data_IF_791012381430
#
_entry.id   IF_791012381430
#
_cell.length_a   1.000
_cell.length_b   1.000
_cell.length_c   1.000
_cell.angle_alpha   90.00
_cell.angle_beta   90.00
_cell.angle_gamma   90.00
#
_symmetry.space_group_name_H-M   'P 1'
#
loop_
_entity.id
_entity.type
_entity.pdbx_description
1 polymer ?
#
# COMPACT_ATOMS: atom_id res chain seq x y z
N UNK A 1 -28.68 6.35 -8.11
CA UNK A 1 -27.84 6.48 -7.45
C UNK A 1 -27.27 5.17 -6.39
N UNK A 2 -28.68 4.50 -6.02
CA UNK A 2 -28.15 3.23 -5.30
C UNK A 2 -27.34 2.21 -6.47
N UNK A 3 -27.54 1.96 -7.69
CA UNK A 3 -26.72 1.12 -8.29
C UNK A 3 -25.17 1.47 -8.98
N UNK A 4 -25.06 3.05 -8.61
CA UNK A 4 -23.49 3.14 -8.70
C UNK A 4 -22.88 2.86 -7.43
N UNK A 5 -23.01 3.42 -6.49
CA UNK A 5 -23.06 2.94 -4.92
C UNK A 5 -22.81 1.24 -5.09
N UNK A 6 -23.32 0.87 -5.52
CA UNK A 6 -23.64 -1.41 -5.12
C UNK A 6 -22.43 -1.12 -6.84
N UNK A 7 -22.29 -1.04 -8.06
CA UNK A 7 -21.33 -1.26 -8.65
C UNK A 7 -19.88 -0.81 -8.13
N UNK A 8 -19.69 0.49 -7.58
CA UNK A 8 -18.31 0.78 -7.23
C UNK A 8 -17.93 -0.29 -5.59
N UNK A 9 -18.88 -0.11 -4.65
CA UNK A 9 -18.16 -1.34 -3.32
C UNK A 9 -17.91 -2.93 -4.44
N UNK A 10 -18.57 -3.55 -5.23
CA UNK A 10 -18.35 -4.11 -6.14
C UNK A 10 -17.08 -4.64 -6.82
N UNK A 11 -16.43 -3.90 -7.43
CA UNK A 11 -15.33 -3.44 -8.10
C UNK A 11 -14.50 -3.59 -7.18
N UNK A 12 -14.62 -2.53 -6.44
CA UNK A 12 -13.26 -2.02 -5.38
C UNK A 12 -12.91 -3.55 -4.06
N UNK A 13 -14.15 -4.10 -3.59
CA UNK A 13 -14.01 -5.21 -3.00
C UNK A 13 -13.47 -6.32 -3.88
N UNK A 14 -13.84 -6.20 -4.59
CA UNK A 14 -13.44 -7.20 -5.56
C UNK A 14 -11.89 -7.52 -6.09
N UNK A 15 -11.13 -6.55 -6.37
CA UNK A 15 -10.20 -5.70 -6.55
C UNK A 15 -9.30 -6.23 -5.48
N UNK A 16 -9.53 -5.95 -4.44
CA UNK A 16 -9.21 -5.56 -2.94
C UNK A 16 -8.98 -7.34 -2.38
N UNK A 17 -9.83 -8.07 -2.77
CA UNK A 17 -9.70 -8.94 -2.63
C UNK A 17 -8.89 -10.19 -3.28
N UNK A 18 -8.68 -9.74 -4.30
CA UNK A 18 -7.86 -10.92 -5.16
C UNK A 18 -6.30 -9.99 -4.58
N UNK A 19 -6.18 -8.48 -4.75
CA UNK A 19 -4.34 -8.42 -4.47
C UNK A 19 -4.40 -8.77 -3.28
N UNK A 20 -5.02 -8.71 -2.06
CA UNK A 20 -4.99 -8.89 -0.56
C UNK A 20 -4.78 -11.00 -0.38
N UNK A 21 -5.38 -11.46 -1.46
CA UNK A 21 -4.94 -13.07 -1.32
C UNK A 21 -3.86 -13.40 -1.77
N UNK A 22 -3.31 -12.38 -3.57
CA UNK A 22 -2.12 -12.52 -3.51
C UNK A 22 -0.94 -12.15 -2.70
N UNK A 23 -1.42 -11.40 -1.75
CA UNK A 23 -0.63 -10.36 -0.67
C UNK A 23 -0.25 -10.79 0.32
N UNK A 24 -0.97 -12.40 0.65
CA UNK A 24 -1.27 -13.19 1.59
C UNK A 24 0.14 -14.31 1.56
N UNK A 25 0.71 -14.34 0.62
CA UNK A 25 1.18 -15.54 -0.01
C UNK A 25 2.74 -14.58 0.10
N UNK A 26 2.86 -13.21 0.44
CA UNK A 26 3.80 -12.32 0.40
C UNK A 26 4.75 -13.00 1.81
N UNK A 27 4.10 -13.65 2.54
CA UNK A 27 4.98 -13.66 4.03
C UNK A 27 6.06 -14.83 3.53
N UNK A 28 5.50 -15.70 2.89
CA UNK A 28 6.41 -17.32 2.31
C UNK A 28 7.54 -16.76 1.19
N UNK A 29 7.47 -15.09 0.88
CA UNK A 29 8.77 -14.48 -0.01
C UNK A 29 9.56 -14.23 1.18
N UNK A 30 9.10 -13.50 2.24
CA UNK A 30 9.60 -12.54 3.46
C UNK A 30 10.81 -13.74 4.34
N UNK A 31 10.23 -15.17 4.49
CA UNK A 31 10.21 -16.27 5.10
C UNK A 31 11.61 -16.61 4.19
N UNK A 32 11.58 -16.98 2.60
CA UNK A 32 12.87 -17.01 2.37
C UNK A 32 13.68 -16.26 1.81
N UNK A 33 13.66 -15.36 2.57
CA UNK A 33 14.82 -14.27 2.41
C UNK A 33 15.61 -14.31 3.73
N UNK A 34 14.29 -14.17 4.98
CA UNK A 34 15.19 -14.69 6.42
C UNK A 34 15.94 -15.71 6.80
N UNK A 35 15.51 -16.77 5.77
CA UNK A 35 15.81 -17.80 5.56
C UNK A 35 17.10 -18.53 4.96
N UNK A 36 17.40 -17.64 4.12
CA UNK A 36 18.88 -17.02 3.24
C UNK A 36 19.66 -16.21 4.05
N UNK A 37 19.23 -15.57 4.97
CA UNK A 37 20.34 -14.44 5.57
C UNK A 37 20.61 -15.34 6.86
N UNK A 38 19.63 -16.13 7.44
CA UNK A 38 20.00 -16.88 8.37
C UNK A 38 21.11 -18.11 7.93
N UNK A 39 20.74 -18.82 6.80
CA UNK A 39 21.98 -19.60 6.12
C UNK A 39 23.34 -19.23 5.65
N UNK A 40 22.95 -17.95 5.16
CA UNK A 40 24.26 -17.05 4.86
C UNK A 40 24.93 -16.59 6.19
N UNK A 41 24.46 -16.31 6.68
CA UNK A 41 25.30 -15.56 8.51
C UNK A 41 25.77 -16.89 9.41
N UNK A 42 24.80 -18.21 9.37
CA UNK A 42 25.36 -18.88 10.07
C UNK A 42 26.26 -19.78 9.46
N UNK A 43 26.77 -20.04 8.03
CA UNK A 43 27.38 -20.51 7.03
C UNK A 43 28.71 -19.92 7.19
N UNK A 44 28.58 -18.66 6.72
CA UNK A 44 30.05 -17.67 7.09
C UNK A 44 30.85 -18.12 9.22
N UNK A 45 29.59 -18.25 10.30
CA UNK A 45 29.43 -18.16 11.62
C UNK A 45 30.51 -19.71 11.67
N UNK A 46 30.21 -20.43 10.96
CA UNK A 46 30.79 -22.02 11.34
C UNK A 46 32.20 -22.46 10.28
N UNK A 47 32.26 -21.21 9.21
CA UNK A 47 33.55 -21.09 8.68
C UNK A 47 33.15 -22.15 7.08
N UNK A 48 32.04 -21.99 6.50
CA UNK A 48 32.12 -22.99 5.45
C UNK A 48 32.30 -22.08 4.35
N UNK A 49 33.44 -20.75 4.21
CA UNK A 49 33.30 -19.75 3.10
C UNK A 49 32.34 -18.86 2.65
N UNK A 50 31.27 -19.01 3.75
CA UNK A 50 30.04 -18.48 2.49
C UNK A 50 30.51 -17.01 2.79
N UNK A 51 29.83 -15.65 2.74
CA UNK A 51 29.49 -14.60 3.23
C UNK A 51 28.35 -13.80 3.46
N UNK A 52 27.74 -13.70 4.45
CA UNK A 52 26.79 -12.93 5.03
C UNK A 52 25.92 -12.61 3.87
N UNK A 53 24.95 -12.42 3.47
CA UNK A 53 24.22 -11.67 2.42
C UNK A 53 24.05 -10.22 2.42
N UNK A 54 24.74 -8.94 1.99
CA UNK A 54 24.24 -7.98 2.59
C UNK A 54 22.66 -7.79 1.72
N UNK A 55 22.18 -7.90 1.26
CA UNK A 55 21.26 -7.68 0.85
C UNK A 55 19.66 -8.36 0.99
N UNK A 56 19.73 -8.38 2.66
CA UNK A 56 18.59 -9.77 2.93
C UNK A 56 17.32 -8.90 3.86
N UNK A 57 18.55 -8.11 4.23
CA UNK A 57 18.25 -7.45 5.55
C UNK A 57 16.83 -6.35 5.13
N UNK A 58 17.53 -5.52 4.09
CA UNK A 58 16.55 -4.37 3.22
C UNK A 58 15.59 -4.84 2.44
N UNK A 59 15.45 -6.03 1.84
CA UNK A 59 14.63 -6.91 1.08
C UNK A 59 13.75 -7.62 2.02
N UNK A 60 14.10 -7.87 3.05
CA UNK A 60 12.88 -8.46 3.83
C UNK A 60 12.17 -6.74 4.92
N UNK A 61 12.60 -5.55 4.85
CA UNK A 61 11.79 -4.65 5.02
C UNK A 61 11.24 -4.14 4.25
N UNK A 62 11.58 -4.26 2.70
CA UNK A 62 10.99 -3.54 1.76
C UNK A 62 9.30 -4.99 1.34
N UNK A 63 9.73 -6.03 1.30
CA UNK A 63 8.91 -7.25 1.18
C UNK A 63 8.03 -7.02 2.74
N UNK A 64 8.28 -6.88 3.58
CA UNK A 64 7.18 -6.70 4.77
C UNK A 64 6.53 -5.58 4.77
N UNK A 65 7.09 -4.22 4.28
CA UNK A 65 6.30 -2.97 4.08
C UNK A 65 5.46 -3.17 2.79
N UNK A 66 5.66 -4.14 1.90
CA UNK A 66 4.80 -4.86 0.40
C UNK A 66 3.44 -4.83 0.96
N UNK A 67 3.83 -6.06 1.98
CA UNK A 67 3.04 -6.99 2.88
C UNK A 67 1.97 -5.86 3.15
N UNK A 68 2.58 -5.67 4.48
CA UNK A 68 1.60 -4.79 5.11
C UNK A 68 0.27 -3.67 4.47
N UNK A 69 1.37 -3.29 3.69
CA UNK A 69 0.34 -2.01 2.73
C UNK A 69 -0.43 -2.30 1.86
N UNK A 70 -0.24 -3.40 0.97
CA UNK A 70 -1.29 -3.91 -0.05
C UNK A 70 -1.68 -4.72 0.51
N UNK A 71 -1.73 -5.20 1.68
CA UNK A 71 -2.88 -6.10 2.76
C UNK A 71 -3.47 -4.99 3.01
N UNK A 72 -3.19 -4.35 3.67
CA UNK A 72 -4.57 -2.89 4.55
C UNK A 72 -5.71 -3.05 3.82
N UNK A 73 -5.81 -2.97 2.60
CA UNK A 73 -7.19 -2.64 2.17
C UNK A 73 -7.82 -3.92 1.97
N UNK A 74 -7.49 -5.19 2.28
CA UNK A 74 -8.26 -6.32 2.57
C UNK A 74 -8.32 -6.66 3.48
N UNK A 75 -7.45 -6.15 4.81
CA UNK A 75 -7.40 -5.73 6.50
C UNK A 75 -9.06 -5.11 6.31
N UNK A 76 -8.58 -4.07 6.11
CA UNK A 76 -9.98 -3.04 6.49
C UNK A 76 -11.10 -3.98 5.68
N UNK A 77 -11.09 -4.49 4.67
CA UNK A 77 -12.45 -5.06 4.45
C UNK A 77 -12.96 -5.85 4.87
N UNK A 78 -12.17 -7.28 5.73
CA UNK A 78 -12.50 -8.10 6.21
C UNK A 78 -13.00 -7.97 7.65
N UNK A 79 -12.46 -6.60 8.13
CA UNK A 79 -12.64 -5.73 9.39
C UNK A 79 -11.70 -6.07 10.46
N UNK A 80 -10.94 -6.93 9.99
CA UNK A 80 -9.61 -7.71 11.24
C UNK A 80 -8.98 -6.55 11.86
N UNK A 81 -9.38 -5.26 12.06
CA UNK A 81 -8.93 -4.36 12.92
C UNK A 81 -9.43 -4.27 14.19
N UNK A 82 -8.61 -3.89 15.61
CA UNK A 82 -9.32 -3.82 16.67
C UNK A 82 -10.46 -3.09 16.95
N UNK A 83 -11.32 -3.20 16.96
CA UNK A 83 -12.51 -2.47 17.27
C UNK A 83 -12.72 -2.54 18.86
N UNK A 84 -12.96 -1.35 19.42
CA UNK A 84 -13.52 -1.20 20.67
C UNK A 84 -15.21 -1.89 20.94
N UNK A 85 -15.09 -2.77 21.18
CA UNK A 85 -16.15 -3.97 21.39
C UNK A 85 -17.82 -3.25 22.65
N UNK A 86 -16.27 -2.79 23.84
CA UNK A 86 -17.25 -2.62 24.62
C UNK A 86 -18.83 -1.19 24.17
N UNK A 87 -18.62 -0.49 23.27
CA UNK A 87 -19.94 0.29 23.16
C UNK A 87 -20.03 -0.28 21.58
N UNK A 88 -19.59 -1.17 21.31
CA UNK A 88 -20.38 -1.74 19.88
C UNK A 88 -21.28 -2.70 20.02
N UNK A 89 -21.53 -3.46 20.77
CA UNK A 89 -22.42 -4.59 21.85
C UNK A 89 -23.68 -4.32 21.54
N UNK A 90 -23.96 -2.92 22.18
CA UNK A 90 -25.20 -2.39 22.60
C UNK A 90 -25.85 -1.88 21.42
N UNK A 91 -24.97 -1.78 20.66
CA UNK A 91 -26.02 -0.23 19.29
C UNK A 91 -26.35 -1.00 18.41
N UNK A 92 -27.52 -0.64 17.91
CA UNK A 92 -28.28 -0.81 16.65
C UNK A 92 -27.51 -0.75 15.61
N UNK A 93 -27.78 -1.83 14.54
CA UNK A 93 -27.22 -1.56 13.42
C UNK A 93 -27.19 0.01 12.50
N UNK A 94 -28.11 0.42 12.70
CA UNK A 94 -27.99 1.78 12.25
C UNK A 94 -27.55 3.05 12.63
N UNK A 95 -27.12 3.24 14.41
CA UNK A 95 -26.48 3.54 15.23
C UNK A 95 -25.24 3.03 14.73
N UNK A 96 -24.45 1.90 14.89
CA UNK A 96 -23.17 2.05 14.28
C UNK A 96 -22.46 2.09 12.86
N UNK A 97 -23.75 1.97 11.91
CA UNK A 97 -23.31 2.47 10.74
C UNK A 97 -23.39 4.19 10.55
N UNK A 98 -23.96 4.83 10.98
CA UNK A 98 -23.57 6.65 11.50
C UNK A 98 -22.66 6.90 11.88
N UNK A 99 -21.79 5.75 13.05
CA UNK A 99 -20.82 6.35 13.77
C UNK A 99 -19.29 5.91 12.66
N UNK A 100 -19.99 4.55 12.22
CA UNK A 100 -19.04 4.12 11.32
C UNK A 100 -18.87 5.02 10.09
N UNK A 101 -19.65 5.80 9.68
CA UNK A 101 -20.07 6.41 8.14
C UNK A 101 -19.24 7.87 8.88
N UNK A 102 -19.31 8.18 9.97
CA UNK A 102 -18.41 9.92 10.44
C UNK A 102 -16.99 9.21 10.85
N UNK A 103 -16.83 7.95 11.03
CA UNK A 103 -15.10 7.73 12.12
C UNK A 103 -14.64 7.35 10.52
N UNK A 104 -15.05 6.81 9.43
CA UNK A 104 -14.20 7.06 8.30
C UNK A 104 -13.88 8.22 7.50
N UNK A 105 -14.58 9.22 7.62
CA UNK A 105 -13.91 10.23 7.59
C UNK A 105 -12.60 10.88 8.07
N UNK A 106 -12.60 10.60 9.09
CA UNK A 106 -10.97 10.80 9.35
C UNK A 106 -9.81 9.91 8.88
N UNK A 107 -10.43 8.83 8.38
CA UNK A 107 -9.89 7.60 7.86
C UNK A 107 -9.22 7.66 6.48
N UNK A 108 -10.13 8.04 6.09
CA UNK A 108 -10.14 8.55 4.66
C UNK A 108 -9.25 10.40 4.14
N UNK A 109 -9.61 11.36 5.47
CA UNK A 109 -8.46 12.59 5.65
C UNK A 109 -7.31 12.09 6.14
N UNK A 110 -6.93 11.16 6.68
CA UNK A 110 -5.58 10.62 6.91
C UNK A 110 -4.66 10.20 5.53
N UNK A 111 -5.31 8.90 5.35
CA UNK A 111 -5.61 8.35 3.85
C UNK A 111 -4.88 9.22 2.49
N UNK A 112 -5.31 10.18 2.65
CA UNK A 112 -5.39 11.23 1.95
C UNK A 112 -4.16 12.01 1.79
N UNK A 113 -3.81 12.35 3.16
CA UNK A 113 -2.39 13.23 3.80
C UNK A 113 -1.20 12.05 3.30
N UNK A 114 -1.58 11.11 3.53
CA UNK A 114 -0.62 10.20 3.77
C UNK A 114 -0.47 9.31 2.18
N UNK A 115 -1.02 9.46 0.87
CA UNK A 115 -1.38 9.59 -0.02
C UNK A 115 -0.16 10.90 -0.80
N UNK A 116 -0.75 11.81 -0.51
CA UNK A 116 -0.01 13.16 -0.96
C UNK A 116 1.83 13.05 -0.28
N UNK A 117 2.26 12.57 0.82
CA UNK A 117 3.60 12.43 1.10
C UNK A 117 3.91 11.11 0.58
N UNK A 118 3.56 10.15 0.16
CA UNK A 118 3.81 9.02 -0.46
C UNK A 118 4.16 9.14 -2.23
N UNK A 119 3.30 9.77 -2.48
CA UNK A 119 3.22 10.46 -3.96
C UNK A 119 4.71 11.46 -4.25
N UNK A 120 4.71 12.47 -3.30
CA UNK A 120 5.62 13.74 -3.17
C UNK A 120 7.30 12.67 -2.85
N UNK A 121 6.99 11.53 -2.06
CA UNK A 121 8.20 10.65 -1.70
C UNK A 121 8.68 10.04 -2.89
N UNK A 122 7.93 9.40 -3.75
CA UNK A 122 8.13 8.92 -4.61
C UNK A 122 8.67 9.74 -5.87
N UNK A 123 7.99 10.70 -6.17
CA UNK A 123 8.50 11.30 -7.07
C UNK A 123 10.28 12.11 -6.44
N UNK A 124 10.66 12.46 -5.26
CA UNK A 124 11.56 12.25 -4.41
C UNK A 124 12.41 11.18 -5.44
N UNK A 125 12.27 10.31 -5.11
CA UNK A 125 13.12 9.06 -5.20
C UNK A 125 13.62 8.87 -6.56
N UNK A 126 12.75 9.94 -7.67
CA UNK A 126 13.17 9.97 -9.36
C UNK A 126 14.10 10.96 -9.30
N UNK A 127 14.29 12.12 -8.41
CA UNK A 127 15.06 13.06 -8.72
C UNK A 127 14.39 14.76 -8.56
N UNK A 128 12.56 13.98 -8.51
CA UNK A 128 12.14 15.47 -8.53
C UNK A 128 11.66 16.36 -6.92
N UNK A 129 12.10 17.04 -6.73
CA UNK A 129 12.42 17.73 -5.48
C UNK A 129 11.33 19.37 -5.30
N UNK A 130 10.44 19.92 -6.64
CA UNK A 130 9.76 20.64 -6.91
C UNK A 130 8.71 20.93 -5.89
N UNK A 131 8.03 19.83 -5.52
CA UNK A 131 6.96 19.67 -4.35
C UNK A 131 5.55 19.70 -5.53
N UNK A 132 5.89 19.43 -6.72
CA UNK A 132 4.83 19.60 -7.77
C UNK A 132 4.41 18.25 -8.70
N UNK A 133 4.31 16.86 -7.48
CA UNK A 133 4.51 15.20 -7.76
C UNK A 133 3.81 14.75 -8.92
N UNK A 134 2.16 15.34 -9.12
CA UNK A 134 1.66 14.80 -9.82
C UNK A 134 1.60 15.28 -11.52
N UNK A 135 2.33 16.34 -11.36
CA UNK A 135 2.60 17.23 -12.70
C UNK A 135 3.79 16.40 -13.22
N UNK A 136 4.88 16.40 -12.44
CA UNK A 136 6.07 15.22 -12.47
C UNK A 136 5.48 13.66 -13.22
N UNK A 137 4.44 13.54 -12.66
CA UNK A 137 4.18 12.15 -13.02
C UNK A 137 3.51 11.63 -14.47
N UNK A 138 2.58 13.18 -14.69
CA UNK A 138 2.04 12.88 -15.71
C UNK A 138 2.76 13.46 -16.88
N UNK A 139 3.90 14.40 -16.58
CA UNK A 139 5.39 14.48 -17.50
C UNK A 139 5.79 13.37 -17.49
N UNK A 140 5.93 12.26 -17.36
CA UNK A 140 6.66 10.31 -17.01
C UNK A 140 5.71 9.92 -18.27
N UNK A 141 4.61 10.03 -18.02
CA UNK A 141 3.38 9.02 -18.90
C UNK A 141 3.45 9.96 -20.58
N UNK A 142 3.34 11.01 -20.18
CA UNK A 142 3.77 11.71 -21.60
C UNK A 142 4.59 11.41 -22.21
N UNK A 143 6.10 11.95 -21.57
CA UNK A 143 7.60 11.11 -22.14
C UNK A 143 7.26 9.88 -22.74
N UNK A 144 6.78 8.97 -22.32
CA UNK A 144 6.75 7.43 -22.35
C UNK A 144 5.60 7.46 -23.62
N UNK A 145 4.83 8.11 -23.63
CA UNK A 145 4.12 7.62 -25.09
C UNK A 145 4.16 8.63 -26.16
N UNK A 146 5.63 9.70 -25.81
CA UNK A 146 5.88 10.62 -27.01
C UNK A 146 7.26 9.89 -27.72
N UNK A 147 7.83 9.59 -26.71
CA UNK A 147 9.34 8.83 -26.85
C UNK A 147 9.88 7.75 -26.53
N UNK A 148 8.99 7.14 -25.71
CA UNK A 148 9.42 5.94 -25.41
C UNK A 148 10.22 5.78 -23.98
N UNK A 149 10.87 4.70 -23.79
CA UNK A 149 12.13 4.41 -22.68
C UNK A 149 12.94 5.42 -22.47
N UNK A 150 13.79 6.15 -23.65
CA UNK A 150 14.62 7.25 -23.59
C UNK A 150 13.90 8.85 -23.19
N UNK A 151 13.15 8.77 -23.61
CA UNK A 151 11.95 10.42 -22.80
C UNK A 151 11.82 10.30 -21.76
N UNK A 152 11.45 8.51 -20.99
CA UNK A 152 11.11 8.59 -19.23
C UNK A 152 12.77 8.85 -18.76
N UNK A 153 14.16 8.44 -19.92
CA UNK A 153 15.12 8.40 -18.58
C UNK A 153 15.45 9.60 -18.78
N UNK A 154 15.09 10.63 -19.49
CA UNK A 154 15.32 12.38 -19.57
C UNK A 154 14.83 13.11 -18.27
N UNK A 155 13.66 12.32 -18.17
CA UNK A 155 12.86 13.26 -16.89
C UNK A 155 13.10 12.97 -15.67
N UNK A 156 13.55 11.33 -15.67
CA UNK A 156 14.42 10.80 -14.25
C UNK A 156 15.82 10.85 -14.06
N UNK A 157 15.86 12.17 -13.01
CA UNK A 157 17.20 12.25 -12.83
C UNK A 157 17.84 11.65 -11.70
N UNK A 158 18.00 11.72 -10.60
CA UNK A 158 18.72 11.78 -9.52
C UNK A 158 17.65 10.08 -8.76
N UNK A 159 18.27 9.15 -9.06
CA UNK A 159 17.85 7.72 -8.35
C UNK A 159 17.77 7.61 -7.12
N UNK A 160 17.13 7.92 -5.65
CA UNK A 160 17.07 7.57 -4.27
C UNK A 160 17.81 5.99 -4.46
N UNK A 161 18.93 5.74 -3.69
CA UNK A 161 19.28 4.91 -2.93
C UNK A 161 19.60 4.60 -1.70
N UNK A 162 19.37 3.30 -1.03
CA UNK A 162 19.76 3.70 0.60
C UNK A 162 21.02 3.48 1.02
N UNK A 163 21.25 4.33 2.08
CA UNK A 163 22.29 4.85 3.03
C UNK A 163 22.63 3.16 3.73
N UNK A 164 22.83 2.23 3.20
CA UNK A 164 23.30 1.06 3.87
C UNK A 164 24.27 0.39 2.38
N UNK A 165 25.01 -0.87 2.96
CA UNK A 165 26.29 -1.73 2.12
C UNK A 165 25.25 -2.35 1.04
N UNK A 166 24.51 -2.67 1.07
CA UNK A 166 23.91 -2.81 -0.42
C UNK A 166 23.52 -2.03 -1.23
N UNK A 167 22.78 -0.90 -0.88
CA UNK A 167 22.53 0.52 -1.58
C UNK A 167 21.30 0.29 -2.29
N UNK A 168 20.20 -0.33 -2.62
CA UNK A 168 19.12 -0.46 -3.52
C UNK A 168 18.37 0.75 -3.51
N UNK A 169 17.88 0.65 -5.13
CA UNK A 169 17.16 1.82 -5.28
C UNK A 169 15.48 1.94 -4.43
N UNK A 170 15.17 2.94 -3.92
CA UNK A 170 14.18 3.15 -3.27
C UNK A 170 12.74 3.36 -3.95
N UNK A 171 12.98 3.77 -5.42
CA UNK A 171 11.62 3.83 -5.80
C UNK A 171 10.26 3.03 -5.72
N UNK A 172 11.04 1.34 -6.40
CA UNK A 172 10.01 0.30 -6.28
C UNK A 172 9.02 0.40 -5.26
N UNK A 173 9.93 0.43 -3.69
CA UNK A 173 9.13 0.54 -2.93
C UNK A 173 8.52 1.49 -2.55
N UNK A 174 8.78 2.27 -2.60
CA UNK A 174 7.89 4.30 -2.22
C UNK A 174 6.56 3.88 -3.57
N UNK A 175 6.77 3.33 -4.93
CA UNK A 175 5.68 3.26 -5.87
C UNK A 175 4.57 2.27 -5.07
N UNK A 176 4.87 0.93 -4.40
CA UNK A 176 4.34 0.14 -4.10
C UNK A 176 3.20 0.62 -2.96
N UNK A 177 4.02 1.32 -2.01
CA UNK A 177 3.18 2.08 -1.06
C UNK A 177 2.04 3.08 -1.47
N UNK A 178 2.59 4.05 -2.59
CA UNK A 178 1.24 4.64 -3.20
C UNK A 178 0.19 4.45 -3.21
N UNK A 179 0.17 2.80 -4.32
CA UNK A 179 -0.47 1.74 -4.76
C UNK A 179 -1.33 1.11 -3.80
N UNK A 180 -0.41 0.71 -2.57
CA UNK A 180 -1.58 0.49 -1.53
C UNK A 180 -2.33 1.02 -0.51
N UNK A 181 -1.68 2.39 -0.18
CA UNK A 181 -2.60 3.32 0.40
C UNK A 181 -3.82 4.07 -0.62
N UNK A 182 -3.57 4.23 -1.44
CA UNK A 182 -4.64 4.54 -2.97
C UNK A 182 -5.58 3.54 -2.98
N UNK A 183 -5.34 1.86 -3.07
CA UNK A 183 -6.40 0.72 -2.49
C UNK A 183 -6.68 0.74 -0.82
N UNK A 184 -5.89 1.29 -0.43
CA UNK A 184 -6.66 1.49 1.03
C UNK A 184 -7.78 2.66 0.86
N UNK A 185 -7.55 4.08 0.56
CA UNK A 185 -8.41 4.77 -0.01
C UNK A 185 -9.67 4.61 -0.17
N UNK A 186 -9.44 3.76 -1.89
CA UNK A 186 -10.69 3.39 -2.18
C UNK A 186 -11.53 2.47 -1.24
N UNK A 187 -10.64 1.54 -0.90
CA UNK A 187 -11.55 0.62 0.09
C UNK A 187 -12.07 1.26 1.31
N UNK A 188 -11.30 2.74 1.50
CA UNK A 188 -12.24 3.53 3.10
C UNK A 188 -13.66 3.74 2.53
N UNK A 189 -13.50 4.53 1.43
CA UNK A 189 -14.18 5.16 0.47
C UNK A 189 -15.62 4.11 0.04
N UNK A 190 -15.16 2.69 -0.19
CA UNK A 190 -16.29 1.44 0.08
C UNK A 190 -17.15 1.12 1.06
N UNK A 191 -16.14 1.09 2.72
CA UNK A 191 -16.75 1.02 3.50
C UNK A 191 -17.57 2.27 4.23
N UNK A 192 -17.64 3.76 3.59
CA UNK A 192 -18.25 4.89 3.92
C UNK A 192 -19.58 4.80 3.09
N UNK A 193 -19.68 4.37 1.54
CA UNK A 193 -20.54 3.62 1.12
C UNK A 193 -21.59 2.61 1.83
N UNK A 194 -21.31 1.45 1.98
CA UNK A 194 -21.90 0.48 2.63
C UNK A 194 -22.02 0.84 3.93
N UNK A 195 -21.67 1.86 4.43
CA UNK A 195 -22.77 2.18 5.82
C UNK A 195 -23.27 3.36 5.55
N UNK A 196 -23.52 4.30 4.39
CA UNK A 196 -24.72 4.89 3.65
C UNK A 196 -25.69 4.00 3.15
N UNK A 197 -25.43 3.02 2.52
CA UNK A 197 -26.56 2.06 2.09
C UNK A 197 -27.24 1.46 3.34
N UNK A 198 -26.58 1.45 4.42
CA UNK A 198 -26.96 0.54 5.82
C UNK A 198 -28.14 1.44 6.20
N UNK A 199 -27.46 2.86 6.41
CA UNK A 199 -28.17 3.90 7.12
C UNK A 199 -29.96 4.10 6.41
N UNK A 200 -29.55 3.52 4.66
CA UNK A 200 -30.52 3.73 4.10
C UNK A 200 -31.94 2.38 4.06
N UNK A 201 -31.22 1.29 5.03
CA UNK A 201 -31.77 -0.02 5.08
C UNK A 201 -31.70 -0.89 3.95
N UNK A 202 -30.85 -0.28 3.22
CA UNK A 202 -30.43 -1.55 2.22
C UNK A 202 -29.41 -2.68 2.38
N UNK A 203 -30.03 -4.09 2.63
CA UNK A 203 -28.72 -4.87 2.76
C UNK A 203 -27.80 -5.03 2.05
N UNK A 204 -26.68 -5.33 1.95
CA UNK A 204 -24.71 -5.34 1.16
C UNK A 204 -25.06 -6.42 1.33
#
# INVERSE_FOLDING_TARGET
MHRLLLAYVRVVDGLNRRVGRVMMYGIFAMMAILLWSAFTKVGSDMGFGINPSLWTLEMAQFAMVAYYILGGPYSIQIGSNVRMDLFYGNWSNRKRAWVDAFTVLFLICYLFVLLWGGVSSASYSLGHFSGEPITFFSGIIGAFFTGGAEAVAEEVGFMERSATAWRPYLWPIKLIMVLGIFLMLLQAVSEFFKDILRIRGITI
#
